data_IF_837075714727
#
_entry.id   IF_837075714727
#
_cell.length_a   1.000
_cell.length_b   1.000
_cell.length_c   1.000
_cell.angle_alpha   90.00
_cell.angle_beta   90.00
_cell.angle_gamma   90.00
#
_symmetry.space_group_name_H-M   'P 1'
#
loop_
_entity.id
_entity.type
_entity.pdbx_description
1 polymer ?
#
# COMPACT_ATOMS: atom_id res chain seq x y z
N UNK A 1 0.16 27.95 -3.95
CA UNK A 1 0.40 29.12 -3.88
C UNK A 1 1.10 29.72 -2.68
N UNK A 2 1.90 29.72 -2.53
CA UNK A 2 3.03 30.63 -1.53
C UNK A 2 2.50 31.91 -1.87
N UNK A 3 1.42 32.53 -1.19
CA UNK A 3 0.58 33.72 -0.76
C UNK A 3 1.19 34.52 0.00
N UNK A 4 2.30 34.29 0.93
CA UNK A 4 2.93 35.12 2.09
C UNK A 4 4.09 34.70 1.69
N UNK A 5 4.85 34.37 0.64
CA UNK A 5 6.45 34.62 0.48
C UNK A 5 7.75 34.11 1.38
N UNK A 6 7.02 32.81 2.07
CA UNK A 6 8.00 32.28 3.03
C UNK A 6 8.83 30.79 2.35
N UNK A 7 7.80 30.53 1.09
CA UNK A 7 8.59 29.36 0.61
C UNK A 7 8.27 27.94 0.96
N UNK A 8 7.14 27.94 1.37
CA UNK A 8 6.06 26.85 2.36
C UNK A 8 5.02 26.80 1.33
N UNK A 9 5.00 26.00 0.48
CA UNK A 9 3.42 25.94 -0.06
C UNK A 9 3.04 24.75 -0.46
N UNK A 10 1.84 24.07 0.16
CA UNK A 10 1.51 22.61 -0.26
C UNK A 10 1.15 22.51 -1.85
N UNK A 11 1.42 20.83 -1.86
CA UNK A 11 1.34 20.53 -3.09
C UNK A 11 0.62 19.29 -3.06
N UNK A 12 -0.37 19.04 -3.89
CA UNK A 12 -1.13 17.61 -3.62
C UNK A 12 0.16 16.89 -4.37
N UNK A 13 0.05 15.34 -3.96
CA UNK A 13 0.66 14.49 -3.86
C UNK A 13 0.31 13.75 -5.42
N UNK A 14 1.11 13.13 -6.35
CA UNK A 14 0.56 12.64 -7.79
C UNK A 14 1.06 11.33 -8.02
N UNK A 15 0.58 10.46 -7.78
CA UNK A 15 0.85 9.17 -7.95
C UNK A 15 1.09 9.26 -9.40
N UNK A 16 2.46 8.19 -10.35
CA UNK A 16 2.65 7.84 -11.22
C UNK A 16 2.26 7.85 -12.85
N UNK A 17 0.45 7.67 -12.20
CA UNK A 17 -0.14 7.60 -13.36
C UNK A 17 -1.10 9.34 -13.02
N UNK A 18 -0.49 10.35 -12.10
CA UNK A 18 -1.37 11.54 -11.97
C UNK A 18 -2.68 11.41 -11.00
N UNK A 19 -2.95 10.57 -10.67
CA UNK A 19 -4.01 10.35 -10.19
C UNK A 19 -3.56 11.10 -8.60
N UNK A 20 -4.45 11.99 -7.72
CA UNK A 20 -3.88 11.99 -6.62
C UNK A 20 -4.28 11.42 -5.87
N UNK A 21 -3.32 11.09 -4.68
CA UNK A 21 -3.22 10.24 -3.82
C UNK A 21 -3.69 11.02 -2.43
N UNK A 22 -4.28 10.04 -1.36
CA UNK A 22 -5.52 9.82 -0.29
C UNK A 22 -4.87 9.24 0.73
N UNK A 23 -4.08 8.07 0.76
CA UNK A 23 -3.65 7.32 1.95
C UNK A 23 -1.74 7.46 1.97
N UNK A 24 -2.19 6.67 3.11
CA UNK A 24 -0.36 6.59 3.78
C UNK A 24 0.30 8.10 3.89
N UNK A 25 1.25 7.56 3.98
CA UNK A 25 2.21 9.00 4.46
C UNK A 25 2.69 10.01 3.43
N UNK A 26 1.97 11.19 3.23
CA UNK A 26 2.00 12.49 2.50
C UNK A 26 0.94 12.25 1.51
N UNK A 27 0.08 11.39 1.72
CA UNK A 27 -0.94 10.93 0.31
C UNK A 27 -0.49 10.45 -0.25
N UNK A 28 0.58 9.28 -0.55
CA UNK A 28 1.35 8.64 -1.34
C UNK A 28 0.54 7.98 -2.24
N UNK A 29 -0.91 7.18 -1.92
CA UNK A 29 -1.36 6.23 -2.10
C UNK A 29 -3.15 6.60 -3.12
N UNK A 30 -3.11 6.28 -4.02
CA UNK A 30 -5.09 7.07 -4.96
C UNK A 30 -6.34 6.48 -4.04
N UNK A 31 -5.65 5.13 -3.98
CA UNK A 31 -6.91 4.20 -3.00
C UNK A 31 -6.87 3.65 -2.43
N UNK A 32 -8.28 2.86 -1.50
CA UNK A 32 -7.83 2.26 -0.09
C UNK A 32 -7.46 0.95 -0.32
N UNK A 33 -8.03 0.06 -1.59
CA UNK A 33 -7.68 -0.85 -2.01
C UNK A 33 -6.30 -0.96 -2.28
N UNK A 34 -6.22 -0.09 -2.97
CA UNK A 34 -4.00 0.18 -3.69
C UNK A 34 -3.74 0.09 -2.23
N UNK A 35 -4.02 1.03 -1.41
CA UNK A 35 -3.56 1.05 -0.29
C UNK A 35 -3.17 -0.09 0.90
N UNK A 36 -4.58 -0.29 1.37
CA UNK A 36 -4.43 -1.65 1.61
C UNK A 36 -3.32 -2.82 0.92
N UNK A 37 -3.57 -3.03 -0.12
CA UNK A 37 -2.85 -4.04 -1.07
C UNK A 37 -1.57 -4.12 -0.58
N UNK A 38 -1.07 -2.85 -0.77
CA UNK A 38 0.83 -2.61 -0.88
C UNK A 38 1.07 -2.56 0.71
N UNK A 39 0.16 -2.45 1.65
CA UNK A 39 0.36 -2.32 3.10
C UNK A 39 0.86 -3.92 3.91
N UNK A 40 -0.27 -4.86 2.97
CA UNK A 40 -0.23 -6.22 3.42
C UNK A 40 1.62 -6.80 3.11
N UNK A 41 1.77 -6.32 1.99
CA UNK A 41 3.17 -6.66 1.31
C UNK A 41 4.27 -5.82 2.49
N UNK A 42 4.06 -4.25 2.26
CA UNK A 42 5.14 -3.65 2.96
C UNK A 42 5.20 -3.72 3.94
N UNK A 43 4.24 -3.30 4.72
CA UNK A 43 4.55 -3.12 6.49
C UNK A 43 4.27 -4.62 6.87
N UNK A 44 3.71 -5.54 6.69
CA UNK A 44 3.63 -6.63 7.09
C UNK A 44 3.41 -8.24 6.81
N UNK A 45 4.75 -8.15 5.51
CA UNK A 45 4.88 -9.49 4.97
C UNK A 45 4.18 -10.19 4.56
N UNK A 46 2.66 -9.93 3.66
CA UNK A 46 1.87 -10.76 3.44
C UNK A 46 1.40 -10.45 2.15
N UNK A 47 1.98 -11.33 1.30
CA UNK A 47 1.33 -11.50 0.15
C UNK A 47 0.17 -11.53 -0.48
N UNK A 48 -0.74 -11.02 -1.68
CA UNK A 48 -2.50 -11.24 -2.01
C UNK A 48 -2.68 -11.04 -3.10
N UNK A 49 -3.47 -10.78 -4.21
CA UNK A 49 -4.14 -11.10 -5.89
C UNK A 49 -3.24 -9.79 -6.25
N UNK A 50 -3.21 -9.00 -5.35
CA UNK A 50 -2.86 -7.31 -6.31
C UNK A 50 -1.61 -7.08 -6.07
N UNK A 51 -0.83 -7.86 -5.12
CA UNK A 51 0.38 -7.35 -4.72
C UNK A 51 1.18 -8.86 -4.56
N UNK A 52 0.95 -10.05 -5.45
CA UNK A 52 1.68 -11.76 -5.21
C UNK A 52 2.83 -11.72 -4.74
N UNK A 53 3.72 -11.28 -4.63
CA UNK A 53 5.16 -11.17 -4.54
C UNK A 53 6.15 -10.50 -3.42
N UNK A 54 6.67 -11.40 -2.55
CA UNK A 54 7.44 -11.07 -1.76
C UNK A 54 8.48 -9.46 -1.89
N UNK A 55 8.71 -8.96 -0.70
CA UNK A 55 9.62 -7.87 -0.82
C UNK A 55 11.03 -8.52 -0.83
N UNK A 56 11.86 -7.83 -0.79
CA UNK A 56 13.22 -8.41 -1.22
C UNK A 56 14.11 -7.65 -0.06
N UNK A 57 15.14 -8.80 0.47
CA UNK A 57 16.09 -8.62 1.96
C UNK A 57 17.03 -7.41 0.95
N UNK A 58 17.51 -6.44 0.96
CA UNK A 58 18.57 -5.61 0.66
C UNK A 58 18.77 -5.55 -1.25
N UNK A 59 17.28 -6.01 -1.53
CA UNK A 59 17.85 -6.47 -2.97
C UNK A 59 17.53 -8.09 -3.51
N UNK A 60 18.04 -9.08 -2.63
CA UNK A 60 18.14 -10.27 -2.34
C UNK A 60 16.88 -10.96 -2.52
N UNK A 61 16.27 -12.20 -2.86
CA UNK A 61 15.58 -12.68 -2.37
C UNK A 61 15.08 -13.57 -0.77
N UNK A 62 13.89 -13.33 -0.46
CA UNK A 62 13.87 -14.43 0.47
C UNK A 62 14.76 -15.41 0.61
N UNK A 63 15.79 -16.05 1.66
CA UNK A 63 16.65 -17.41 1.76
C UNK A 63 15.43 -18.57 1.23
N UNK A 64 15.88 -19.37 0.88
CA UNK A 64 14.68 -20.66 0.32
C UNK A 64 15.06 -21.33 1.84
N UNK A 65 13.24 -21.74 1.98
CA UNK A 65 13.20 -22.41 3.40
C UNK A 65 12.59 -21.59 4.63
N UNK A 66 13.13 -20.49 4.36
CA UNK A 66 12.44 -18.72 5.49
C UNK A 66 11.00 -18.55 5.16
N UNK A 67 10.60 -18.41 4.32
CA UNK A 67 9.23 -18.51 3.98
C UNK A 67 8.58 -19.75 3.12
N UNK A 68 8.29 -20.95 3.80
CA UNK A 68 7.56 -21.78 3.27
C UNK A 68 6.16 -21.94 2.73
N UNK A 69 5.09 -20.70 2.84
CA UNK A 69 4.01 -20.58 2.44
C UNK A 69 4.19 -20.17 1.14
N UNK A 70 3.13 -20.18 0.00
CA UNK A 70 2.72 -20.28 -0.95
C UNK A 70 2.03 -18.63 -1.20
N UNK A 71 2.79 -18.21 -1.90
CA UNK A 71 2.71 -16.65 -2.51
C UNK A 71 1.07 -16.79 -3.65
N UNK A 72 -0.23 -15.95 -3.29
CA UNK A 72 -0.03 -15.10 -2.31
C UNK A 72 -1.10 -16.04 -0.99
N UNK A 73 -0.25 -15.54 -0.01
CA UNK A 73 -0.95 -15.97 1.39
C UNK A 73 -2.53 -15.73 1.82
N UNK A 74 -2.83 -14.76 1.19
CA UNK A 74 -4.21 -14.12 1.19
C UNK A 74 -5.34 -14.48 -0.35
N UNK A 75 -6.10 -15.08 -0.22
CA UNK A 75 -7.32 -14.59 -1.48
C UNK A 75 -7.55 -13.78 -1.75
N UNK A 76 -8.58 -13.59 -2.82
CA UNK A 76 -8.97 -12.15 -3.19
C UNK A 76 -10.33 -11.65 -2.22
N UNK A 77 -10.95 -12.62 -1.51
CA UNK A 77 -12.34 -12.39 -0.39
C UNK A 77 -11.84 -11.98 0.78
N UNK A 78 -10.53 -12.78 1.19
CA UNK A 78 -9.82 -11.97 1.96
C UNK A 78 -9.39 -10.29 2.06
N UNK A 79 -8.96 -10.14 1.11
CA UNK A 79 -8.70 -9.15 0.74
C UNK A 79 -9.33 -8.14 0.89
N UNK A 80 -10.79 -8.76 0.13
CA UNK A 80 -12.06 -7.98 -0.47
C UNK A 80 -12.55 -7.50 0.96
N UNK A 81 -12.75 -8.65 2.05
CA UNK A 81 -13.12 -8.39 3.48
C UNK A 81 -12.14 -7.26 4.77
N UNK A 82 -10.81 -7.12 4.19
CA UNK A 82 -10.29 -6.19 4.47
C UNK A 82 -10.44 -4.31 4.14
N UNK A 83 -10.83 -4.83 2.87
CA UNK A 83 -11.14 -3.29 2.37
C UNK A 83 -12.85 -3.05 3.09
N UNK A 84 -13.87 -3.77 3.05
CA UNK A 84 -14.77 -3.88 3.24
C UNK A 84 -14.80 -3.35 5.06
N UNK A 85 -14.08 -4.27 5.57
CA UNK A 85 -13.69 -3.79 7.39
C UNK A 85 -13.30 -2.47 7.45
N UNK A 86 -12.22 -1.85 6.74
CA UNK A 86 -11.78 -0.88 7.20
C UNK A 86 -12.32 0.25 6.46
N UNK A 87 -13.79 -0.01 5.51
CA UNK A 87 -14.57 0.71 4.80
C UNK A 87 -15.37 1.46 5.52
N UNK A 88 -15.80 0.31 5.92
CA UNK A 88 -16.95 0.43 6.61
C UNK A 88 -17.08 0.81 8.49
N UNK A 89 -15.59 0.54 9.15
CA UNK A 89 -15.22 0.84 10.30
C UNK A 89 -15.34 2.18 10.79
N UNK A 90 -16.59 2.97 10.53
CA UNK A 90 -16.93 3.95 11.38
C UNK A 90 -17.73 3.51 12.65
N UNK A 91 -17.51 4.57 13.85
CA UNK A 91 -18.28 4.19 15.13
C UNK A 91 -19.81 4.69 14.50
#
# INVERSE_FOLDING_TARGET
>A
DDRNHDGISGRANRNVDGRIGRFGRKALVPTLREFNAGAFVAEQGVTNPAAPTEETIGGRPIPAGVDPVADPEINQDQLDRTNDFVRFLAP
#
